data_IF_576405554618
#
_entry.id   IF_576405554618
#
_cell.length_a   1.000
_cell.length_b   1.000
_cell.length_c   1.000
_cell.angle_alpha   90.00
_cell.angle_beta   90.00
_cell.angle_gamma   90.00
#
_symmetry.space_group_name_H-M   'P 1'
#
loop_
_entity.id
_entity.type
_entity.pdbx_description
1 polymer ?
#
# COMPACT_ATOMS: atom_id res chain seq x y z
N UNK A 1 -7.74 7.23 5.38
CA UNK A 1 -6.32 7.70 4.91
C UNK A 1 -5.89 7.19 3.30
N UNK A 2 -5.31 8.42 2.88
CA UNK A 2 -5.04 8.29 1.41
C UNK A 2 -3.40 8.21 1.76
N UNK A 3 -2.70 7.95 0.25
CA UNK A 3 -1.13 7.80 0.36
C UNK A 3 -0.98 8.53 -0.84
N UNK A 4 0.26 9.12 -0.80
CA UNK A 4 1.14 10.23 -1.88
C UNK A 4 2.51 9.76 -1.66
N UNK A 5 3.42 8.85 -2.37
CA UNK A 5 4.45 8.72 -2.63
C UNK A 5 5.15 9.93 -3.36
N UNK A 6 5.91 10.74 -2.45
CA UNK A 6 7.11 11.81 -3.02
C UNK A 6 8.24 11.41 -3.40
N UNK A 7 8.54 10.53 -3.04
CA UNK A 7 10.21 9.94 -3.18
C UNK A 7 10.39 7.95 -2.57
N UNK A 8 10.87 7.49 -3.94
CA UNK A 8 10.88 5.96 -3.35
C UNK A 8 12.09 5.78 -3.90
N UNK A 9 13.18 4.90 -3.29
CA UNK A 9 14.51 4.53 -3.94
C UNK A 9 13.98 3.08 -3.17
N UNK A 10 15.08 2.02 -3.69
CA UNK A 10 15.61 0.62 -2.66
C UNK A 10 15.43 1.17 -1.28
N UNK A 11 16.27 1.69 -0.89
CA UNK A 11 16.42 2.06 0.70
C UNK A 11 15.83 3.21 1.24
N UNK A 12 15.00 4.20 0.31
CA UNK A 12 14.18 5.16 1.34
C UNK A 12 13.25 5.46 0.59
N UNK A 13 12.25 5.83 1.27
CA UNK A 13 10.82 6.01 1.25
C UNK A 13 10.17 7.02 1.90
N UNK A 14 9.72 8.18 0.83
CA UNK A 14 9.15 9.54 1.21
C UNK A 14 7.59 9.66 0.89
N UNK A 15 6.70 10.38 2.22
CA UNK A 15 5.21 9.85 1.32
C UNK A 15 4.45 10.76 2.34
N UNK A 16 3.68 11.31 2.01
CA UNK A 16 2.23 12.23 2.62
C UNK A 16 1.53 11.01 2.96
N UNK A 17 0.91 10.70 4.10
CA UNK A 17 -0.16 10.26 4.72
C UNK A 17 -1.62 11.28 5.47
N UNK A 18 -2.48 11.46 4.68
CA UNK A 18 -3.72 11.90 4.29
C UNK A 18 -4.95 11.45 5.35
N UNK A 19 -5.47 12.30 6.64
CA UNK A 19 -5.96 11.51 7.43
C UNK A 19 -5.52 10.93 8.53
N UNK A 20 -4.35 11.05 8.83
CA UNK A 20 -3.88 10.64 9.97
C UNK A 20 -2.93 11.23 10.47
N UNK A 21 -2.32 11.37 11.70
CA UNK A 21 -1.50 12.64 12.79
C UNK A 21 -0.98 11.93 13.71
N UNK A 22 0.00 12.71 14.84
CA UNK A 22 0.72 12.06 15.33
C UNK A 22 0.62 10.95 16.28
N UNK A 23 -0.95 10.32 16.42
CA UNK A 23 -1.07 9.26 16.95
C UNK A 23 -1.01 8.07 16.13
N UNK A 24 -0.86 7.70 14.78
CA UNK A 24 -0.46 6.37 14.10
C UNK A 24 0.85 6.49 13.74
N UNK A 25 1.34 7.90 13.63
CA UNK A 25 2.52 7.98 13.14
C UNK A 25 3.74 7.80 14.60
N UNK A 26 3.26 8.27 15.60
CA UNK A 26 4.07 7.77 16.70
C UNK A 26 4.19 5.98 17.03
N UNK A 27 2.78 5.65 16.60
CA UNK A 27 2.94 3.61 16.64
C UNK A 27 3.82 3.32 15.70
N UNK A 28 3.97 3.92 14.73
CA UNK A 28 4.87 3.37 13.38
C UNK A 28 5.94 3.70 14.16
N UNK A 29 6.50 5.32 14.72
CA UNK A 29 7.90 5.46 15.38
C UNK A 29 8.46 4.50 16.30
N UNK A 30 7.37 3.87 17.40
CA UNK A 30 8.07 3.00 18.27
C UNK A 30 7.83 1.75 17.65
N UNK A 31 7.32 1.05 16.34
CA UNK A 31 7.49 0.25 16.05
C UNK A 31 8.84 -0.16 15.09
N UNK A 32 8.93 0.79 14.06
CA UNK A 32 10.67 0.78 13.16
C UNK A 32 11.44 1.34 13.94
N UNK A 33 11.63 2.20 14.57
CA UNK A 33 12.60 2.64 16.12
C UNK A 33 13.48 1.32 16.47
N UNK A 34 12.74 0.15 16.62
CA UNK A 34 13.24 -0.74 17.67
C UNK A 34 14.54 -1.39 16.32
N UNK A 35 14.37 -1.64 15.27
CA UNK A 35 15.56 -1.99 14.64
C UNK A 35 16.63 -0.70 13.77
N UNK A 36 17.86 -1.26 15.01
CA UNK A 36 18.99 -0.26 14.51
C UNK A 36 19.05 0.17 13.36
N UNK A 37 18.47 -0.56 12.52
CA UNK A 37 19.11 -0.72 10.71
C UNK A 37 18.12 0.40 9.97
N UNK A 38 17.05 0.68 11.21
CA UNK A 38 15.68 1.58 9.96
C UNK A 38 15.93 2.93 10.80
N UNK A 39 16.12 3.94 10.10
CA UNK A 39 15.75 5.48 10.59
C UNK A 39 13.84 5.90 10.24
N UNK A 40 13.50 6.04 11.11
CA UNK A 40 12.20 6.87 10.94
C UNK A 40 11.84 8.00 12.00
N UNK A 41 11.30 8.53 10.51
CA UNK A 41 10.79 9.96 10.91
C UNK A 41 9.48 10.67 10.39
N UNK A 42 8.79 11.66 10.76
CA UNK A 42 7.63 12.40 10.13
C UNK A 42 7.69 13.78 10.93
N UNK A 43 7.39 14.61 9.68
CA UNK A 43 6.89 15.87 10.12
C UNK A 43 5.27 16.54 9.88
N UNK A 44 4.85 17.01 10.81
CA UNK A 44 3.37 18.04 10.37
C UNK A 44 3.87 19.46 10.42
N UNK A 45 3.70 20.07 8.95
CA UNK A 45 4.21 21.22 8.82
C UNK A 45 3.06 22.32 9.44
N UNK A 46 1.92 22.44 9.77
CA UNK A 46 1.21 23.01 10.30
C UNK A 46 0.30 21.78 10.96
N UNK A 47 -0.16 22.18 12.01
CA UNK A 47 -0.80 20.46 13.15
C UNK A 47 -2.14 20.96 12.54
N UNK A 48 -2.99 21.71 12.14
CA UNK A 48 -4.08 21.73 12.04
C UNK A 48 -4.70 21.38 10.52
N UNK A 49 -3.64 21.23 9.54
CA UNK A 49 -3.93 21.67 8.05
C UNK A 49 -2.92 21.02 7.36
N UNK A 50 -2.00 20.39 7.84
CA UNK A 50 -1.07 19.56 7.06
C UNK A 50 -1.11 18.18 7.77
N UNK A 51 -0.88 17.25 6.28
CA UNK A 51 -1.08 15.53 6.69
C UNK A 51 0.33 15.16 6.86
N UNK A 52 0.96 14.43 7.73
CA UNK A 52 2.16 14.08 7.80
C UNK A 52 2.84 13.67 6.71
N UNK A 53 4.30 14.35 6.59
CA UNK A 53 5.08 13.57 5.82
C UNK A 53 5.80 12.58 6.54
N UNK A 54 5.64 11.39 5.72
CA UNK A 54 6.80 10.14 6.51
C UNK A 54 7.69 9.90 6.00
N UNK A 55 9.12 9.79 6.36
CA UNK A 55 10.77 9.12 5.43
C UNK A 55 10.97 8.28 6.61
N UNK A 56 11.22 7.20 5.87
CA UNK A 56 11.84 6.03 6.11
C UNK A 56 12.89 5.70 5.09
N UNK A 57 14.19 5.30 5.99
CA UNK A 57 15.24 4.96 5.70
C UNK A 57 15.95 3.91 6.45
N UNK A 58 16.42 2.60 5.29
CA UNK A 58 16.76 1.44 5.53
C UNK A 58 18.21 1.33 5.20
N UNK A 59 18.95 0.55 6.18
CA UNK A 59 20.50 -0.08 5.60
C UNK A 59 20.81 -0.58 4.46
N UNK A 60 21.61 -0.77 3.51
CA UNK A 60 22.13 -1.26 2.81
C UNK A 60 21.38 -2.75 2.66
N UNK A 61 21.45 -3.59 1.99
CA UNK A 61 21.73 -4.89 1.99
C UNK A 61 20.67 -5.42 2.39
N UNK A 62 19.32 -5.18 3.13
CA UNK A 62 18.05 -5.51 3.13
C UNK A 62 17.42 -6.71 2.22
N UNK A 63 17.46 -8.01 2.20
CA UNK A 63 16.66 -8.61 1.62
C UNK A 63 15.26 -8.69 1.30
N UNK A 64 14.99 -8.20 -0.07
CA UNK A 64 13.54 -8.49 -0.09
C UNK A 64 13.24 -9.54 -0.93
N UNK A 65 11.82 -10.74 -0.40
CA UNK A 65 11.75 -11.65 -1.02
C UNK A 65 11.26 -11.49 -1.84
N UNK A 66 11.59 -12.40 -3.10
CA UNK A 66 11.35 -12.33 -4.47
C UNK A 66 10.15 -12.89 -4.94
N UNK A 67 8.95 -12.76 -3.85
CA UNK A 67 7.47 -13.28 -4.15
C UNK A 67 7.04 -11.83 -3.74
N UNK A 68 7.23 -10.90 -3.55
CA UNK A 68 6.79 -9.93 -3.00
C UNK A 68 6.94 -8.69 -4.43
N UNK A 69 5.95 -8.70 -4.83
CA UNK A 69 5.62 -7.60 -5.97
C UNK A 69 5.30 -6.20 -5.40
N UNK A 70 5.99 -5.46 -6.54
CA UNK A 70 5.71 -3.84 -6.46
C UNK A 70 3.79 -3.67 -6.16
N UNK A 71 3.19 -2.92 -5.81
CA UNK A 71 1.71 -2.14 -5.99
C UNK A 71 1.71 -1.03 -7.03
N UNK A 72 1.10 -1.69 -8.70
CA UNK A 72 1.00 -0.53 -9.27
C UNK A 72 -0.39 -0.28 -9.63
N UNK A 73 -0.33 1.29 -9.74
CA UNK A 73 -1.65 1.87 -9.56
C UNK A 73 -2.42 1.49 -10.78
N UNK A 74 -4.05 1.51 -10.78
CA UNK A 74 -4.72 1.75 -11.93
C UNK A 74 -4.77 2.65 -13.39
N UNK A 75 -4.01 3.72 -12.59
CA UNK A 75 -3.81 4.79 -13.54
C UNK A 75 -2.76 4.67 -14.62
N UNK A 76 -2.02 3.56 -14.07
CA UNK A 76 -0.38 3.20 -15.08
C UNK A 76 -0.79 1.82 -15.87
N UNK A 77 -1.82 1.30 -16.00
CA UNK A 77 -3.22 0.56 -17.45
C UNK A 77 -3.16 1.41 -18.03
N UNK A 78 -2.81 1.04 -19.50
CA UNK A 78 -3.20 1.82 -20.59
C UNK A 78 -5.16 1.50 -20.69
N UNK A 79 -5.65 2.79 -20.81
CA UNK A 79 -7.18 2.29 -21.47
C UNK A 79 -7.74 2.41 -19.86
N UNK A 80 -7.46 2.53 -18.99
CA UNK A 80 -8.28 2.82 -17.57
C UNK A 80 -8.36 4.80 -17.46
N UNK A 81 -9.43 5.23 -17.62
CA UNK A 81 -9.46 6.09 -16.95
C UNK A 81 -10.61 6.60 -16.09
N UNK A 82 -10.53 7.91 -15.39
CA UNK A 82 -11.00 8.49 -14.15
C UNK A 82 -12.43 7.56 -13.86
N UNK A 83 -13.51 7.38 -14.69
CA UNK A 83 -14.38 7.31 -14.85
C UNK A 83 -14.03 5.39 -14.62
N UNK A 84 -13.56 4.42 -15.11
CA UNK A 84 -13.44 3.21 -15.17
C UNK A 84 -12.62 2.95 -14.07
N UNK A 85 -11.46 3.76 -13.29
CA UNK A 85 -11.13 3.65 -12.23
C UNK A 85 -12.34 3.48 -10.80
N UNK A 86 -13.05 4.74 -10.92
CA UNK A 86 -13.95 4.50 -9.86
C UNK A 86 -14.86 3.25 -9.99
N UNK A 87 -15.08 2.98 -11.10
CA UNK A 87 -16.11 1.39 -11.16
C UNK A 87 -15.60 -0.16 -11.11
N UNK A 88 -14.15 0.55 -11.05
CA UNK A 88 -13.24 -0.60 -10.40
C UNK A 88 -13.17 -0.70 -8.83
N UNK A 89 -12.47 0.45 -8.49
CA UNK A 89 -12.65 0.72 -6.79
C UNK A 89 -13.76 0.25 -5.96
N UNK A 90 -14.86 0.79 -7.30
CA UNK A 90 -16.46 0.20 -5.96
C UNK A 90 -16.87 -1.20 -6.47
N UNK A 91 -16.02 -1.78 -7.04
CA UNK A 91 -15.78 -3.29 -7.55
C UNK A 91 -14.71 -3.80 -6.67
N UNK A 92 -14.36 -3.39 -5.58
CA UNK A 92 -13.19 -4.02 -4.75
C UNK A 92 -11.79 -3.85 -5.42
N UNK A 93 -11.34 -3.65 -6.87
CA UNK A 93 -9.95 -3.50 -7.36
C UNK A 93 -9.51 -2.07 -7.06
N UNK A 94 -8.54 -2.28 -6.24
CA UNK A 94 -7.91 -0.95 -6.04
C UNK A 94 -6.63 -0.62 -7.26
N UNK A 95 -5.74 -1.79 -7.12
CA UNK A 95 -4.72 -1.47 -7.88
C UNK A 95 -4.75 -2.33 -8.91
N UNK A 96 -3.65 -2.21 -10.02
CA UNK A 96 -3.53 -3.48 -11.31
C UNK A 96 -2.75 -4.79 -10.88
N UNK A 97 -2.45 -4.95 -9.94
CA UNK A 97 -2.14 -6.48 -9.13
C UNK A 97 -3.70 -7.22 -8.98
N UNK A 98 -4.49 -6.14 -8.37
CA UNK A 98 -5.86 -7.15 -7.87
C UNK A 98 -6.62 -7.22 -9.39
N UNK A 99 -6.37 -6.51 -10.85
CA UNK A 99 -6.90 -6.85 -11.80
C UNK A 99 -6.54 -8.14 -12.59
N UNK A 100 -5.21 -8.85 -11.90
CA UNK A 100 -4.42 -9.82 -12.75
C UNK A 100 -5.22 -11.15 -11.73
N UNK A 101 -5.51 -11.07 -10.70
CA UNK A 101 -6.23 -11.80 -9.94
C UNK A 101 -7.50 -12.09 -9.92
N UNK A 102 -8.47 -11.19 -10.46
CA UNK A 102 -9.60 -11.00 -10.61
C UNK A 102 -10.26 -11.80 -11.01
N UNK A 103 -11.77 -12.55 -10.62
CA UNK A 103 -12.42 -13.12 -11.68
C UNK A 103 -13.09 -12.24 -12.82
N UNK A 104 -13.48 -12.39 -14.06
CA UNK A 104 -13.35 -11.46 -15.26
C UNK A 104 -14.93 -11.33 -15.14
N UNK A 105 -15.67 -12.76 -15.02
CA UNK A 105 -17.23 -12.60 -15.02
C UNK A 105 -17.75 -11.75 -13.99
N UNK A 106 -17.09 -12.40 -12.38
CA UNK A 106 -17.59 -11.31 -11.24
C UNK A 106 -17.73 -9.77 -11.16
N UNK A 107 -16.27 -9.25 -11.69
CA UNK A 107 -15.83 -8.15 -12.02
C UNK A 107 -16.32 -7.30 -12.98
N UNK A 108 -16.88 -8.13 -14.37
CA UNK A 108 -18.03 -7.62 -15.33
C UNK A 108 -19.26 -7.13 -14.22
N UNK A 109 -19.80 -7.99 -13.65
CA UNK A 109 -21.23 -7.96 -13.10
C UNK A 109 -20.96 -6.55 -11.98
N UNK A 110 -20.00 -6.54 -11.78
CA UNK A 110 -20.06 -5.63 -10.08
C UNK A 110 -19.48 -4.06 -10.95
N UNK A 111 -19.05 -4.39 -11.60
CA UNK A 111 -18.19 -2.92 -12.66
C UNK A 111 -19.08 -2.58 -13.41
N UNK A 112 -19.98 -3.13 -13.90
CA UNK A 112 -20.80 -2.86 -15.36
C UNK A 112 -19.95 -2.68 -16.62
N UNK A 113 -18.46 -3.38 -16.49
CA UNK A 113 -17.52 -2.87 -17.72
C UNK A 113 -17.49 -4.11 -18.11
N UNK A 114 -18.08 -4.25 -19.21
CA UNK A 114 -18.26 -5.43 -20.07
C UNK A 114 -16.80 -6.41 -20.03
N UNK A 115 -16.94 -7.71 -20.12
CA UNK A 115 -16.11 -8.84 -20.25
C UNK A 115 -14.89 -8.34 -21.21
N UNK A 116 -14.64 -8.20 -22.04
CA UNK A 116 -13.98 -7.85 -23.52
C UNK A 116 -12.69 -6.75 -22.95
N UNK A 117 -13.64 -5.60 -22.37
CA UNK A 117 -13.10 -4.69 -22.16
C UNK A 117 -11.78 -5.00 -21.12
N UNK A 118 -12.41 -6.02 -19.89
CA UNK A 118 -11.60 -6.34 -19.01
C UNK A 118 -10.35 -7.07 -19.61
N UNK A 119 -10.85 -8.07 -19.86
CA UNK A 119 -9.85 -8.93 -20.33
C UNK A 119 -8.34 -7.97 -21.48
N UNK A 120 -8.77 -7.05 -22.31
CA UNK A 120 -7.56 -5.89 -22.76
C UNK A 120 -7.38 -5.06 -21.52
N UNK A 121 -7.39 -5.18 -20.19
CA UNK A 121 -7.23 -4.10 -19.30
C UNK A 121 -6.46 -4.99 -18.67
N UNK A 122 -6.80 -6.07 -18.43
CA UNK A 122 -5.45 -7.31 -17.67
C UNK A 122 -4.37 -7.57 -18.51
N UNK A 123 -4.40 -7.56 -19.79
CA UNK A 123 -3.62 -7.97 -21.01
C UNK A 123 -3.09 -6.54 -20.86
N UNK A 124 -3.21 -5.46 -20.77
CA UNK A 124 -2.37 -4.40 -20.64
C UNK A 124 -1.46 -4.45 -19.71
N UNK A 125 -2.67 -4.51 -18.42
CA UNK A 125 -1.50 -5.16 -16.80
C UNK A 125 -0.58 -5.75 -16.80
N UNK A 126 -1.05 -6.87 -17.07
CA UNK A 126 0.15 -7.67 -17.65
C UNK A 126 1.64 -7.48 -17.99
N UNK A 127 1.56 -5.81 -19.05
CA UNK A 127 3.35 -5.89 -19.17
C UNK A 127 3.16 -4.59 -18.48
N UNK A 128 2.88 -4.60 -17.52
CA UNK A 128 3.68 -3.49 -16.27
C UNK A 128 4.57 -3.77 -15.69
N UNK A 129 5.22 -3.10 -15.38
CA UNK A 129 6.38 -3.58 -14.34
C UNK A 129 6.14 -4.03 -12.73
N UNK A 130 5.94 -5.41 -12.48
CA UNK A 130 5.36 -5.91 -10.86
C UNK A 130 6.71 -5.08 -10.36
N UNK A 131 7.65 -5.94 -10.27
CA UNK A 131 9.31 -6.31 -9.86
C UNK A 131 9.14 -6.03 -8.73
N UNK A 132 9.99 -5.96 -8.09
CA UNK A 132 10.37 -6.50 -6.64
C UNK A 132 10.23 -4.89 -5.48
N UNK A 133 9.42 -5.16 -4.72
CA UNK A 133 8.91 -3.61 -3.77
C UNK A 133 10.88 -3.64 -3.78
N UNK A 134 10.47 -2.46 -3.08
CA UNK A 134 11.92 -1.52 -2.44
C UNK A 134 12.35 -1.28 -0.93
N UNK A 135 13.24 -1.74 -0.41
CA UNK A 135 13.79 -2.29 0.66
C UNK A 135 13.05 -1.75 1.65
N UNK A 136 12.54 -0.62 1.69
CA UNK A 136 12.36 0.33 2.95
C UNK A 136 10.64 0.06 2.57
N UNK A 137 10.18 -0.33 1.42
CA UNK A 137 8.75 -0.06 1.29
C UNK A 137 8.60 -2.07 2.19
N UNK A 138 9.62 -2.41 2.15
CA UNK A 138 8.98 -3.84 2.31
C UNK A 138 9.25 -3.76 4.21
N UNK A 139 10.24 -3.27 4.75
CA UNK A 139 10.76 -3.05 6.04
C UNK A 139 8.99 -2.77 6.59
N UNK A 140 8.41 -1.47 6.08
CA UNK A 140 7.30 -0.47 6.66
C UNK A 140 5.85 -1.52 6.50
N UNK A 141 5.88 -2.13 5.31
CA UNK A 141 4.83 -3.14 5.14
C UNK A 141 5.06 -4.85 6.14
N UNK A 142 5.79 -4.97 6.72
CA UNK A 142 6.23 -6.31 7.61
C UNK A 142 6.11 -5.47 9.28
N UNK A 143 6.61 -4.13 8.89
CA UNK A 143 6.09 -3.05 10.32
C UNK A 143 4.22 -3.00 10.63
N UNK A 144 3.69 -2.98 9.69
CA UNK A 144 2.50 -2.72 9.71
C UNK A 144 1.61 -4.35 10.08
N UNK A 145 2.28 -5.38 9.04
CA UNK A 145 1.77 -6.66 9.30
C UNK A 145 1.48 -7.07 10.85
N UNK A 146 2.80 -6.65 11.62
CA UNK A 146 2.64 -7.25 12.36
C UNK A 146 2.19 -6.42 13.72
N UNK A 147 1.91 -5.08 13.50
CA UNK A 147 0.58 -3.93 14.51
C UNK A 147 -0.33 -4.36 14.30
N UNK A 148 -0.75 -5.34 12.64
CA UNK A 148 -1.83 -5.55 13.11
C UNK A 148 -2.28 -7.36 13.59
N UNK A 149 -1.36 -8.18 13.85
CA UNK A 149 -0.96 -9.19 14.73
C UNK A 149 -0.99 -8.53 15.97
N UNK A 150 -0.21 -8.07 16.25
CA UNK A 150 -0.26 -7.19 18.10
C UNK A 150 -2.23 -6.67 17.80
N UNK A 151 -2.32 -6.24 17.26
CA UNK A 151 -4.26 -5.36 17.53
C UNK A 151 -5.01 -6.91 17.28
N UNK A 152 -4.80 -8.20 16.63
CA UNK A 152 -5.63 -9.14 16.40
C UNK A 152 -5.57 -10.31 17.78
N UNK A 153 -3.91 -10.10 18.60
CA UNK A 153 -4.14 -11.01 19.93
C UNK A 153 -4.86 -10.47 20.40
N UNK A 154 -4.36 -8.64 20.85
CA UNK A 154 -4.86 -7.70 21.59
C UNK A 154 -6.87 -8.40 22.00
N UNK A 155 -7.41 -8.43 20.67
CA UNK A 155 -8.68 -8.57 20.97
C UNK A 155 -9.07 -9.81 21.30
N UNK A 156 -8.33 -11.03 21.12
CA UNK A 156 -8.47 -12.03 21.38
C UNK A 156 -8.22 -12.54 22.50
N UNK A 157 -7.20 -11.87 23.42
CA UNK A 157 -7.25 -11.90 24.77
C UNK A 157 -8.28 -11.57 25.47
N UNK A 158 -8.66 -10.29 25.09
CA UNK A 158 -10.20 -9.63 25.40
C UNK A 158 -11.54 -10.42 25.58
N UNK A 159 -11.47 -11.30 24.26
CA UNK A 159 -12.40 -12.11 24.25
C UNK A 159 -12.58 -13.61 24.56
N UNK A 160 -11.63 -13.86 25.30
CA UNK A 160 -11.07 -14.98 26.22
C UNK A 160 -11.44 -14.34 27.84
N UNK A 161 -11.53 -12.99 28.20
CA UNK A 161 -11.90 -12.87 29.62
C UNK A 161 -13.43 -13.23 29.78
N UNK A 162 -14.08 -13.53 29.33
CA UNK A 162 -15.31 -14.19 29.67
C UNK A 162 -15.46 -15.49 30.14
#
# INVERSE_FOLDING_TARGET
>A
MQIKVIKEANEELEFELAGEDHTFCNILTDRLTVNKDVVFAYRIEHPLISSPVVYIKVKEGIEVPQQQEKIVELDDVLGIGAKRKEQLIASGIKYANDLLKADIEELSKSSGIPEKTLERMIKEAEKLDYGRLTAARYVLMESLKKINQDYIQLKEKFSSLN
#
